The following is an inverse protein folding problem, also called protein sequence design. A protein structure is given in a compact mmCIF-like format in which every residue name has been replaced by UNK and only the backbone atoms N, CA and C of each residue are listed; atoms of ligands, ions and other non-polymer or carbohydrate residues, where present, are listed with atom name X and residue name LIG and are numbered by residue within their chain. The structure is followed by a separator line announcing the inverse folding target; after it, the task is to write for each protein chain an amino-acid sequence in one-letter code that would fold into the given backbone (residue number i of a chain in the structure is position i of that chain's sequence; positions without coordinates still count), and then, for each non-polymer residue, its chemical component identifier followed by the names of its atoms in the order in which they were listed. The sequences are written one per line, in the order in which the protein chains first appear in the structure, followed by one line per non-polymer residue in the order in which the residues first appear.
data_IF_205976458313
#
_entry.id   IF_205976458313
#
_cell.length_a   1.000
_cell.length_b   1.000
_cell.length_c   1.000
_cell.angle_alpha   90.00
_cell.angle_beta   90.00
_cell.angle_gamma   90.00
#
_symmetry.space_group_name_H-M   'P 1'
#
loop_
_entity.id
_entity.type
_entity.pdbx_description
1 polymer ?
#
# COMPACT_ATOMS: atom_id res chain seq x y z
N UNK A 1 -0.67 -1.15 -13.20
CA UNK A 1 0.40 -1.16 -12.09
C UNK A 1 0.97 -1.89 -11.79
N UNK A 2 0.69 -3.36 -11.16
CA UNK A 2 2.03 -4.53 -10.85
C UNK A 2 2.78 -4.62 -11.54
N UNK A 3 2.35 -4.84 -13.25
CA UNK A 3 3.79 -4.45 -13.76
C UNK A 3 5.17 -4.11 -14.28
N UNK A 4 5.30 -2.46 -13.76
CA UNK A 4 6.28 -1.85 -13.60
C UNK A 4 7.28 -2.28 -13.04
N UNK A 5 7.35 -2.81 -11.46
CA UNK A 5 8.40 -3.06 -11.13
C UNK A 5 9.23 -4.08 -11.25
N UNK A 6 8.47 -5.41 -12.09
CA UNK A 6 8.89 -6.39 -12.35
C UNK A 6 9.63 -5.95 -13.68
N UNK A 7 9.41 -5.08 -14.87
CA UNK A 7 10.07 -4.48 -15.73
C UNK A 7 11.73 -3.49 -15.45
N UNK A 8 11.23 -3.02 -14.02
CA UNK A 8 12.71 -2.41 -13.09
C UNK A 8 13.63 -3.61 -12.73
N UNK A 9 12.59 -4.37 -12.17
CA UNK A 9 13.44 -5.61 -11.46
C UNK A 9 14.88 -6.35 -13.17
N UNK A 10 13.97 -6.52 -14.39
CA UNK A 10 14.55 -7.25 -15.10
C UNK A 10 15.59 -6.03 -15.37
N UNK A 11 15.55 -5.00 -15.79
CA UNK A 11 16.46 -3.69 -16.28
C UNK A 11 17.68 -3.54 -14.99
N UNK A 12 17.19 -4.16 -14.23
CA UNK A 12 18.21 -3.96 -13.11
C UNK A 12 19.43 -5.37 -13.07
N UNK A 13 18.53 -6.58 -12.88
CA UNK A 13 19.40 -7.74 -13.30
C UNK A 13 20.40 -7.42 -14.41
N UNK A 14 19.65 -7.45 -15.77
CA UNK A 14 20.24 -7.82 -17.33
C UNK A 14 21.19 -6.73 -17.51
N UNK A 15 20.42 -5.48 -17.42
CA UNK A 15 21.16 -4.07 -17.90
C UNK A 15 20.80 -3.43 -19.06
N UNK A 16 19.15 -4.09 -19.54
CA UNK A 16 19.53 -4.23 -20.76
C UNK A 16 17.97 -2.90 -20.70
N UNK A 17 18.43 -2.14 -21.41
CA UNK A 17 17.52 -0.99 -21.52
C UNK A 17 15.84 -0.60 -22.32
N UNK A 18 15.61 -1.89 -23.05
CA UNK A 18 14.35 -1.72 -23.16
C UNK A 18 13.16 -1.96 -21.96
N UNK A 19 13.86 -2.79 -21.01
CA UNK A 19 12.32 -3.44 -20.08
C UNK A 19 12.33 -1.66 -19.23
N UNK A 20 13.31 -0.62 -18.92
CA UNK A 20 12.92 0.52 -18.49
C UNK A 20 12.01 1.43 -19.61
N UNK A 21 12.62 1.38 -20.81
CA UNK A 21 11.92 1.94 -22.08
C UNK A 21 10.73 2.09 -22.15
N UNK A 22 10.43 0.44 -22.03
CA UNK A 22 8.97 -0.50 -22.29
C UNK A 22 7.86 0.64 -21.05
N UNK A 23 8.76 0.03 -19.96
CA UNK A 23 8.15 0.36 -18.56
C UNK A 23 7.81 1.75 -18.82
N UNK A 24 8.17 2.76 -19.05
CA UNK A 24 8.13 3.62 -18.55
C UNK A 24 7.09 4.42 -20.25
N UNK A 25 7.10 4.13 -21.31
CA UNK A 25 6.35 3.88 -22.28
C UNK A 25 4.79 3.56 -21.95
N UNK A 26 5.11 2.87 -22.01
CA UNK A 26 3.40 2.31 -21.12
C UNK A 26 2.57 2.53 -19.82
N UNK A 27 3.78 2.94 -19.02
CA UNK A 27 2.75 3.51 -18.03
C UNK A 27 2.43 5.14 -18.38
N UNK A 28 3.39 5.88 -19.16
CA UNK A 28 2.75 7.21 -19.35
C UNK A 28 1.31 7.28 -20.59
N UNK A 29 1.62 5.84 -21.00
CA UNK A 29 0.14 6.12 -22.21
C UNK A 29 -0.70 5.67 -20.80
N UNK A 30 -0.52 4.61 -20.13
CA UNK A 30 -1.65 4.54 -19.47
C UNK A 30 -2.19 5.77 -17.98
N UNK A 31 -1.35 6.58 -17.75
CA UNK A 31 -1.50 7.62 -17.12
C UNK A 31 -2.10 8.70 -18.12
N UNK A 32 -1.68 9.05 -19.19
CA UNK A 32 -2.30 9.63 -19.97
C UNK A 32 -3.90 9.60 -20.06
N UNK A 33 -4.41 8.00 -20.60
CA UNK A 33 -5.53 7.49 -20.68
C UNK A 33 -6.27 7.41 -19.45
N UNK A 34 -5.63 7.29 -18.00
CA UNK A 34 -7.11 6.46 -16.91
C UNK A 34 -6.45 7.89 -15.51
N UNK A 35 -5.48 8.77 -15.50
CA UNK A 35 -5.61 9.68 -15.06
C UNK A 35 -6.54 10.93 -15.09
N UNK A 36 -7.40 11.09 -13.91
CA UNK A 36 -7.85 12.13 -13.58
C UNK A 36 -6.86 13.37 -13.15
N UNK A 37 -7.00 14.84 -14.03
CA UNK A 37 -6.01 15.65 -13.45
C UNK A 37 -6.82 16.41 -12.35
N UNK A 38 -8.10 16.71 -12.97
CA UNK A 38 -9.05 17.62 -11.53
C UNK A 38 -8.93 16.60 -10.76
N UNK A 39 -8.89 15.61 -10.35
CA UNK A 39 -9.39 14.75 -9.01
C UNK A 39 -8.02 14.19 -8.55
N UNK A 40 -7.02 14.15 -9.34
CA UNK A 40 -5.77 13.52 -9.17
C UNK A 40 -5.85 12.11 -8.85
N UNK A 41 -6.52 11.54 -9.16
CA UNK A 41 -7.05 9.90 -8.81
C UNK A 41 -6.81 9.20 -10.28
N UNK A 42 -6.77 7.80 -10.19
CA UNK A 42 -6.95 6.92 -11.62
C UNK A 42 -8.27 6.20 -11.50
N UNK A 43 -9.27 6.11 -12.35
CA UNK A 43 -9.98 5.60 -12.87
C UNK A 43 -9.71 3.78 -13.23
N UNK A 44 -10.21 3.06 -12.91
CA UNK A 44 -10.37 1.55 -13.08
C UNK A 44 -9.72 0.93 -14.80
N UNK A 45 -10.63 1.61 -15.68
CA UNK A 45 -10.80 1.67 -16.78
C UNK A 45 -11.41 2.72 -17.11
N UNK A 46 -11.98 2.50 -18.88
CA UNK A 46 -12.50 3.67 -19.55
C UNK A 46 -14.04 3.65 -19.22
N UNK A 47 -14.71 3.00 -18.68
CA UNK A 47 -15.87 2.12 -18.44
C UNK A 47 -16.22 2.99 -17.51
N UNK A 48 -15.55 3.45 -16.16
CA UNK A 48 -15.75 4.46 -15.07
C UNK A 48 -15.81 6.00 -15.71
N UNK A 49 -15.76 6.21 -17.14
CA UNK A 49 -15.16 8.11 -17.44
C UNK A 49 -16.55 8.72 -17.23
N UNK A 50 -17.40 8.24 -17.49
CA UNK A 50 -18.88 8.48 -17.21
C UNK A 50 -19.94 8.03 -16.31
N UNK A 51 -19.39 7.06 -15.56
CA UNK A 51 -20.14 6.41 -14.07
C UNK A 51 -20.18 7.52 -13.46
N UNK A 52 -21.14 7.26 -12.29
CA UNK A 52 -21.39 8.36 -11.53
C UNK A 52 -21.54 7.61 -9.61
N UNK A 53 -21.35 7.88 -8.69
CA UNK A 53 -21.54 7.58 -7.43
C UNK A 53 -23.02 7.98 -7.06
N UNK A 54 -23.49 7.88 -5.95
CA UNK A 54 -24.76 8.09 -5.32
C UNK A 54 -25.22 9.45 -5.48
N UNK A 55 -24.06 10.09 -4.45
CA UNK A 55 -23.73 11.31 -4.17
C UNK A 55 -23.25 12.20 -5.85
N UNK A 56 -23.14 11.91 -6.55
CA UNK A 56 -23.11 12.44 -8.45
C UNK A 56 -21.36 12.86 -8.05
N UNK A 57 -20.90 11.95 -7.63
CA UNK A 57 -19.03 12.31 -7.68
C UNK A 57 -18.63 11.32 -8.69
N UNK A 58 -17.38 10.97 -9.23
CA UNK A 58 -16.55 10.33 -10.07
C UNK A 58 -15.96 8.95 -9.19
N UNK A 59 -16.57 8.07 -10.10
CA UNK A 59 -16.47 6.43 -9.52
C UNK A 59 -14.58 6.59 -9.59
N UNK A 60 -14.03 6.90 -7.96
CA UNK A 60 -12.47 6.38 -7.56
C UNK A 60 -12.56 5.12 -6.79
N UNK A 61 -12.19 3.78 -7.31
CA UNK A 61 -11.99 3.11 -6.91
C UNK A 61 -10.31 2.94 -5.66
N UNK A 62 -11.09 2.82 -4.04
CA UNK A 62 -10.00 2.93 -3.28
C UNK A 62 -8.76 2.05 -3.38
N UNK A 63 -8.87 0.09 -3.07
CA UNK A 63 -8.00 -0.47 -3.83
C UNK A 63 -7.69 -0.34 -5.20
N UNK A 64 -7.69 -0.25 -6.14
CA UNK A 64 -7.70 0.45 -7.81
C UNK A 64 -6.24 1.31 -7.67
N UNK A 65 -6.95 2.42 -6.51
CA UNK A 65 -5.71 3.90 -6.46
C UNK A 65 -4.38 3.36 -5.80
N UNK A 66 -5.32 2.08 -4.25
CA UNK A 66 -4.24 1.74 -3.97
C UNK A 66 -2.84 0.61 -4.29
N UNK A 67 -3.39 0.17 -5.32
CA UNK A 67 -3.07 -1.12 -6.53
C UNK A 67 -1.73 -0.01 -7.05
N UNK A 68 -1.88 1.12 -7.30
CA UNK A 68 -1.25 2.31 -8.23
C UNK A 68 0.00 2.60 -7.17
N UNK A 69 -0.41 3.47 -5.86
CA UNK A 69 0.53 3.62 -5.16
C UNK A 69 1.08 2.83 -4.41
N UNK A 70 1.00 1.80 -4.28
CA UNK A 70 2.01 0.73 -4.05
C UNK A 70 3.07 0.22 -5.37
N UNK A 71 2.15 0.25 -6.24
CA UNK A 71 3.23 0.02 -7.51
C UNK A 71 4.02 1.09 -7.96
N UNK A 72 4.12 2.28 -7.28
CA UNK A 72 4.58 3.24 -7.72
C UNK A 72 6.06 3.20 -6.54
N UNK A 73 5.49 2.86 -5.44
CA UNK A 73 6.85 2.45 -4.35
C UNK A 73 7.76 1.54 -4.74
N UNK A 74 7.26 0.61 -5.14
CA UNK A 74 7.91 -0.53 -5.90
C UNK A 74 8.66 -0.02 -7.22
N UNK A 75 8.27 0.49 -7.90
CA UNK A 75 8.95 1.09 -8.99
C UNK A 75 10.10 2.02 -8.64
N UNK A 76 9.54 3.13 -7.60
CA UNK A 76 10.71 4.41 -7.19
C UNK A 76 12.08 3.57 -6.51
N UNK A 77 11.86 2.56 -5.75
CA UNK A 77 12.75 1.51 -4.92
C UNK A 77 13.66 1.25 -5.76
N UNK A 78 13.46 0.45 -6.85
CA UNK A 78 14.24 0.23 -8.33
C UNK A 78 14.58 0.67 -9.13
N UNK A 79 14.12 2.29 -9.62
CA UNK A 79 14.46 3.23 -9.94
C UNK A 79 15.52 3.58 -9.94
N UNK A 80 17.01 3.87 -10.03
CA UNK A 80 18.34 4.36 -9.58
C UNK A 80 17.87 5.78 -10.10
N UNK A 81 18.27 6.30 -8.24
CA UNK A 81 18.38 7.96 -8.20
C UNK A 81 18.81 8.45 -9.52
N UNK A 82 19.44 8.63 -9.94
CA UNK A 82 19.82 9.73 -11.02
C UNK A 82 19.15 9.39 -12.58
N UNK A 83 18.29 8.25 -12.42
CA UNK A 83 17.61 7.94 -13.71
C UNK A 83 16.64 9.01 -14.25
N UNK A 84 16.72 9.77 -15.68
CA UNK A 84 16.37 10.59 -16.41
C UNK A 84 14.84 10.55 -15.88
N UNK A 85 14.07 8.96 -15.69
CA UNK A 85 12.31 9.05 -15.48
C UNK A 85 12.01 9.35 -14.33
N UNK A 86 12.82 8.92 -13.20
CA UNK A 86 12.76 9.74 -12.02
C UNK A 86 11.50 10.31 -11.45
N UNK A 87 11.78 11.63 -11.54
CA UNK A 87 11.06 12.96 -11.46
C UNK A 87 9.49 13.13 -11.84
N UNK A 88 9.48 11.95 -12.89
CA UNK A 88 7.67 12.31 -13.26
C UNK A 88 7.01 11.17 -12.58
N UNK A 89 7.70 9.92 -11.93
CA UNK A 89 7.20 8.97 -10.84
C UNK A 89 7.31 9.62 -9.71
N UNK A 90 8.33 10.41 -9.39
CA UNK A 90 7.96 10.93 -7.93
C UNK A 90 7.02 12.19 -7.71
N UNK A 91 6.60 13.05 -8.94
CA UNK A 91 6.21 13.83 -8.99
C UNK A 91 4.50 13.10 -9.31
N UNK A 92 4.46 12.11 -9.84
CA UNK A 92 2.63 11.82 -9.49
C UNK A 92 2.61 11.23 -8.36
N UNK A 93 3.56 10.26 -7.70
CA UNK A 93 3.38 9.72 -6.49
C UNK A 93 2.72 10.62 -5.27
N UNK A 94 3.98 11.92 -5.00
CA UNK A 94 3.35 12.71 -4.10
C UNK A 94 2.02 13.90 -4.74
N UNK A 95 1.48 13.86 -5.91
CA UNK A 95 0.36 14.01 -6.06
C UNK A 95 -0.89 13.41 -5.73
N UNK A 96 -0.35 11.92 -5.87
CA UNK A 96 -1.61 10.74 -5.02
C UNK A 96 -1.58 10.85 -3.85
N UNK A 97 -0.57 10.78 -3.39
CA UNK A 97 -0.23 11.13 -1.40
C UNK A 97 -0.93 12.38 -1.11
N UNK A 98 -0.60 13.16 -1.54
CA UNK A 98 -1.53 15.07 -1.23
C UNK A 98 -3.08 14.59 -1.82
N UNK A 99 -3.35 14.21 -2.93
CA UNK A 99 -5.46 13.68 -3.26
C UNK A 99 -5.50 12.48 -2.11
N UNK A 100 -4.59 11.51 -1.69
CA UNK A 100 -5.43 10.38 -0.57
C UNK A 100 -5.25 10.89 0.60
N UNK A 101 -4.49 11.83 1.43
CA UNK A 101 -4.71 12.01 2.75
C UNK A 101 -5.69 12.42 3.15
N UNK A 102 -6.41 13.45 2.28
CA UNK A 102 -7.36 14.36 3.22
C UNK A 102 -8.63 13.16 2.72
N UNK A 103 -8.80 12.30 2.03
CA UNK A 103 -10.04 11.19 1.69
C UNK A 103 -9.73 10.46 3.32
N UNK A 104 -8.62 10.35 4.21
CA UNK A 104 -8.73 9.56 5.51
C UNK A 104 -10.42 9.68 6.11
N UNK A 105 -11.01 8.87 6.06
CA UNK A 105 -12.28 9.07 6.79
C UNK A 105 -11.97 9.05 8.52
N UNK A 106 -13.08 9.34 9.15
CA UNK A 106 -12.60 10.09 10.48
C UNK A 106 -12.43 8.54 11.68
N UNK A 107 -13.13 7.48 10.92
CA UNK A 107 -12.94 5.77 11.55
C UNK A 107 -10.95 5.27 10.90
N UNK A 108 -10.22 6.55 10.74
CA UNK A 108 -8.98 6.02 10.25
C UNK A 108 -8.77 5.15 9.05
N UNK A 109 -9.22 4.93 8.19
CA UNK A 109 -9.97 4.05 7.10
C UNK A 109 -10.00 4.88 5.98
N UNK A 110 -9.61 4.25 4.95
CA UNK A 110 -10.09 4.39 3.62
C UNK A 110 -11.06 3.62 2.84
N UNK A 111 -12.19 4.32 2.49
CA UNK A 111 -13.67 3.02 1.84
C UNK A 111 -13.12 2.59 0.66
N UNK A 112 -14.09 1.71 0.41
CA UNK A 112 -14.00 1.10 -1.28
C UNK A 112 -14.19 2.32 -2.31
N UNK A 113 -15.02 3.53 -2.08
CA UNK A 113 -15.28 4.33 -2.51
C UNK A 113 -14.39 5.71 -2.16
N UNK A 114 -13.54 6.32 -2.72
CA UNK A 114 -12.52 7.64 -2.24
C UNK A 114 -13.66 8.83 -2.55
N UNK A 115 -14.53 8.72 -3.46
CA UNK A 115 -15.21 10.30 -3.58
C UNK A 115 -16.54 9.54 -2.87
N UNK A 116 -17.31 8.59 -2.23
CA UNK A 116 -18.24 9.00 -1.44
C UNK A 116 -18.44 7.54 -0.71
N UNK A 117 -17.42 7.84 0.36
CA UNK A 117 -17.40 6.72 1.40
C UNK A 117 -18.71 6.63 2.08
N UNK A 118 -19.96 7.27 2.25
CA UNK A 118 -21.00 7.29 2.41
C UNK A 118 -22.03 6.07 2.02
N UNK A 119 -22.06 6.13 0.65
CA UNK A 119 -22.76 4.64 0.01
C UNK A 119 -21.38 3.47 0.25
N UNK A 120 -20.54 3.68 0.97
CA UNK A 120 -19.75 2.38 1.23
C UNK A 120 -19.05 2.44 2.75
N UNK A 121 -19.77 2.75 3.95
CA UNK A 121 -19.22 2.85 4.72
C UNK A 121 -18.60 1.78 6.09
N UNK A 122 -18.34 0.83 5.39
CA UNK A 122 -17.46 -0.23 6.22
C UNK A 122 -16.18 0.29 5.36
N UNK A 123 -14.94 0.22 6.65
CA UNK A 123 -13.47 -0.10 6.26
C UNK A 123 -13.38 -0.74 5.04
N UNK A 124 -12.48 -0.42 4.32
CA UNK A 124 -11.73 -1.25 3.45
C UNK A 124 -10.29 -1.18 4.07
N UNK A 125 -9.55 -2.37 3.86
CA UNK A 125 -8.65 -2.85 4.98
C UNK A 125 -7.36 -2.66 3.78
N UNK A 126 -8.07 -3.46 2.61
CA UNK A 126 -6.68 -3.25 1.30
C UNK A 126 -6.31 -2.02 1.15
N UNK A 127 -7.03 -1.19 0.64
CA UNK A 127 -6.66 -0.11 0.28
C UNK A 127 -5.91 0.61 1.13
N UNK A 128 -6.91 0.66 2.28
CA UNK A 128 -6.14 1.57 3.79
C UNK A 128 -4.39 0.91 3.88
N UNK A 129 -4.40 -0.22 3.86
CA UNK A 129 -2.63 -0.78 4.03
C UNK A 129 -1.92 -0.21 2.46
N UNK A 130 -2.44 -0.33 1.36
CA UNK A 130 -1.87 0.65 0.58
C UNK A 130 -1.44 1.69 0.68
N UNK A 131 -2.44 2.98 0.75
CA UNK A 131 -1.80 4.15 1.55
C UNK A 131 -1.21 4.10 2.71
N UNK A 132 -1.48 3.65 3.54
CA UNK A 132 -0.52 3.42 4.67
C UNK A 132 0.81 3.25 4.63
N UNK A 133 0.97 2.31 3.49
CA UNK A 133 2.42 1.77 3.34
C UNK A 133 3.18 3.27 2.26
N UNK A 134 2.61 3.60 1.11
CA UNK A 134 2.80 4.85 0.51
C UNK A 134 3.36 6.18 0.89
N UNK A 135 2.34 6.30 2.13
CA UNK A 135 2.30 7.61 2.81
C UNK A 135 3.81 7.50 3.74
N UNK A 136 3.79 6.22 4.24
CA UNK A 136 4.85 5.76 5.43
C UNK A 136 6.20 6.25 4.24
N UNK A 137 6.30 4.80 3.56
CA UNK A 137 7.48 5.17 2.78
C UNK A 137 7.83 6.76 1.78
N UNK A 138 6.78 7.72 1.98
CA UNK A 138 7.29 8.75 1.39
C UNK A 138 7.69 9.84 2.37
N UNK A 139 7.49 9.67 3.65
CA UNK A 139 8.15 10.18 5.02
C UNK A 139 9.34 9.29 5.37
N UNK A 140 8.99 7.92 4.72
CA UNK A 140 11.14 7.61 5.48
C UNK A 140 12.22 7.48 4.00
N UNK A 141 11.73 8.09 2.62
CA UNK A 141 12.16 8.56 1.52
C UNK A 141 12.13 9.93 1.80
N UNK A 142 11.49 10.97 2.43
CA UNK A 142 12.32 12.32 2.26
C UNK A 142 10.92 12.75 1.35
N UNK A 143 10.11 11.93 0.39
CA UNK A 143 9.54 12.44 -0.13
C UNK A 143 8.11 13.46 -0.05
N UNK A 144 7.89 13.12 1.48
CA UNK A 144 6.52 13.72 2.15
C UNK A 144 7.01 14.28 3.44
N UNK A 145 6.56 15.49 3.34
CA UNK A 145 7.32 16.32 4.91
C UNK A 145 6.26 15.39 5.98
N UNK A 146 7.00 15.17 7.29
CA UNK A 146 6.50 14.46 7.86
C UNK A 146 5.67 14.89 8.94
N UNK A 147 5.99 16.21 9.44
CA UNK A 147 4.95 16.96 9.98
C UNK A 147 3.35 17.02 9.14
N UNK A 148 3.13 17.14 8.08
CA UNK A 148 1.97 16.99 7.13
C UNK A 148 1.24 15.43 7.04
N UNK A 149 1.83 14.36 7.00
CA UNK A 149 1.75 13.29 6.56
C UNK A 149 1.83 12.02 8.09
N UNK A 150 2.51 12.49 8.94
CA UNK A 150 2.79 11.86 10.11
C UNK A 150 1.40 11.18 11.14
N UNK A 151 0.56 12.18 11.22
CA UNK A 151 -0.84 11.73 11.70
C UNK A 151 -1.73 11.05 10.75
N UNK A 152 -1.68 11.16 9.59
CA UNK A 152 -2.54 10.29 8.44
C UNK A 152 -1.98 9.38 8.46
N UNK A 153 -0.54 8.64 8.75
CA UNK A 153 0.02 7.34 8.63
C UNK A 153 -0.32 6.77 10.18
N UNK A 154 -0.09 7.13 11.32
CA UNK A 154 -0.25 6.67 12.69
C UNK A 154 -2.02 6.71 12.80
N UNK A 155 -3.06 7.54 12.32
CA UNK A 155 -4.45 7.70 12.52
C UNK A 155 -4.60 5.92 11.80
N UNK A 156 -3.85 6.35 10.09
CA UNK A 156 -4.62 5.00 9.37
C UNK A 156 -3.63 3.33 9.95
N UNK A 157 -3.01 3.51 10.29
CA UNK A 157 -2.01 2.02 11.19
C UNK A 157 -2.73 2.07 12.18
N UNK A 158 -3.32 2.84 13.40
CA UNK A 158 -3.79 2.31 14.27
C UNK A 158 -5.28 1.75 13.98
N UNK A 159 -6.39 2.34 12.87
CA UNK A 159 -7.35 1.85 12.22
C UNK A 159 -6.94 0.42 11.98
N UNK A 160 -5.95 0.09 10.80
CA UNK A 160 -5.73 -1.47 10.38
C UNK A 160 -5.13 -2.64 11.23
N UNK A 161 -4.45 -2.23 12.58
CA UNK A 161 -4.51 -2.51 13.58
C UNK A 161 -5.71 -3.40 14.29
N UNK A 162 -6.81 -2.11 14.93
CA UNK A 162 -7.95 -2.62 14.98
C UNK A 162 -8.99 -3.16 14.04
N UNK A 163 -8.66 -3.57 12.72
CA UNK A 163 -8.99 -4.43 11.77
C UNK A 163 -8.65 -6.13 11.88
N UNK A 164 -7.75 -6.50 12.83
CA UNK A 164 -7.24 -7.83 13.22
C UNK A 164 -7.93 -8.33 14.41
N UNK A 165 -8.80 -9.20 14.11
CA UNK A 165 -9.52 -9.96 15.08
C UNK A 165 -8.57 -10.55 16.35
N UNK A 166 -9.76 -10.95 16.72
CA UNK A 166 -8.75 -11.83 18.06
C UNK A 166 -8.18 -13.43 17.70
N UNK A 167 -8.61 -13.87 16.27
CA UNK A 167 -8.15 -14.96 15.94
C UNK A 167 -6.88 -14.75 15.36
N UNK A 168 -6.23 -13.42 14.52
CA UNK A 168 -5.06 -12.96 13.84
C UNK A 168 -5.53 -12.95 12.87
N UNK A 169 -6.59 -12.67 12.36
CA UNK A 169 -7.35 -13.02 10.63
C UNK A 169 -7.34 -10.79 10.32
N UNK A 170 -7.09 -10.82 9.27
CA UNK A 170 -7.37 -9.29 8.99
C UNK A 170 -8.36 -9.22 8.40
N UNK A 171 -9.62 -8.44 8.73
CA UNK A 171 -10.68 -8.13 8.13
C UNK A 171 -11.12 -7.29 7.34
N UNK A 172 -11.94 -7.07 6.78
CA UNK A 172 -12.56 -6.08 5.72
C UNK A 172 -12.30 -5.42 4.60
N UNK A 173 -11.69 -6.67 4.15
CA UNK A 173 -10.94 -6.94 3.18
C UNK A 173 -11.86 -7.28 2.00
N UNK A 174 -12.27 -6.13 1.07
CA UNK A 174 -13.06 -6.31 -0.12
C UNK A 174 -12.40 -7.48 -1.19
N UNK A 175 -13.48 -8.30 -1.41
CA UNK A 175 -13.21 -9.62 -2.38
C UNK A 175 -13.24 -9.02 -3.66
N UNK A 176 -11.89 -10.32 -4.46
CA UNK A 176 -11.90 -9.34 -5.55
C UNK A 176 -13.10 -8.84 -6.55
N UNK A 177 -12.34 -7.86 -7.49
CA UNK A 177 -13.56 -6.89 -8.04
C UNK A 177 -12.86 -5.73 -8.88
N UNK A 178 -13.54 -5.22 -9.61
CA UNK A 178 -13.35 -4.03 -10.16
C UNK A 178 -13.73 -3.15 -9.80
N UNK A 179 -14.30 -2.17 -8.99
CA UNK A 179 -15.74 -1.14 -8.46
C UNK A 179 -15.51 -1.08 -6.40
N UNK A 180 -16.25 0.08 -6.56
CA UNK A 180 -16.37 -0.31 -4.70
C UNK A 180 -17.47 -1.24 -4.78
N UNK A 181 -17.51 -1.70 -3.53
CA UNK A 181 -18.50 -2.95 -2.89
C UNK A 181 -18.71 -2.55 -1.47
N UNK A 182 -19.67 -3.45 -0.59
CA UNK A 182 -19.82 -3.21 0.67
C UNK A 182 -18.43 -4.59 1.17
N UNK A 183 -18.25 -3.90 2.17
CA UNK A 183 -17.43 -4.99 3.31
C UNK A 183 -17.81 -5.35 4.18
N UNK A 184 -17.29 -6.81 4.57
CA UNK A 184 -18.03 -7.03 6.22
C UNK A 184 -16.52 -7.45 6.87
N UNK A 185 -16.70 -7.46 8.01
CA UNK A 185 -15.35 -7.82 9.37
C UNK A 185 -15.30 -9.47 8.42
N UNK A 186 -15.92 -10.25 8.20
CA UNK A 186 -15.55 -11.12 7.56
C UNK A 186 -14.72 -12.06 6.80
N UNK A 187 -14.61 -10.86 5.88
CA UNK A 187 -14.39 -10.87 4.01
C UNK A 187 -12.41 -10.91 4.92
N UNK A 188 -12.20 -11.55 4.29
CA UNK A 188 -10.37 -11.36 4.18
C UNK A 188 -10.25 -11.91 2.60
N UNK A 189 -9.01 -11.26 1.73
CA UNK A 189 -7.99 -11.72 0.82
C UNK A 189 -6.73 -11.75 0.57
N UNK A 190 -6.20 -12.35 -0.07
CA UNK A 190 -4.17 -12.37 0.61
C UNK A 190 -3.51 -11.55 0.20
N UNK A 191 -4.01 -10.60 -0.63
CA UNK A 191 -3.55 -8.84 -1.10
C UNK A 191 -4.01 -7.97 0.12
N UNK A 192 -4.90 -8.63 1.38
CA UNK A 192 -4.94 -7.61 1.91
C UNK A 192 -4.14 -7.53 3.74
N UNK A 193 -3.41 -8.66 4.17
CA UNK A 193 -2.34 -9.51 5.10
C UNK A 193 -0.97 -8.90 4.00
N UNK A 194 -1.11 -8.80 2.88
CA UNK A 194 0.30 -8.32 1.93
C UNK A 194 0.15 -6.93 2.40
N UNK A 195 -1.00 -5.91 1.53
CA UNK A 195 -1.06 -4.63 1.97
C UNK A 195 -0.55 -4.34 3.46
N UNK A 196 -1.06 -5.06 4.60
CA UNK A 196 -0.98 -4.46 6.08
C UNK A 196 0.47 -5.08 6.36
N UNK A 197 1.40 -5.97 5.82
CA UNK A 197 2.50 -6.14 6.14
C UNK A 197 3.36 -5.64 5.54
N UNK A 198 3.45 -4.67 4.31
CA UNK A 198 3.99 -3.70 3.49
C UNK A 198 3.81 -2.71 4.25
N UNK A 199 2.62 -1.84 4.80
CA UNK A 199 2.15 -0.81 5.65
C UNK A 199 3.16 -1.25 6.95
N UNK A 200 3.09 -2.17 7.67
CA UNK A 200 3.91 -2.23 9.31
C UNK A 200 5.18 -2.10 8.74
N UNK A 201 5.66 -2.35 7.68
CA UNK A 201 7.12 -2.84 7.56
C UNK A 201 7.44 -0.97 7.61
N UNK A 202 7.08 -0.20 6.74
CA UNK A 202 7.50 1.09 6.44
C UNK A 202 7.03 2.07 7.96
N UNK A 203 6.01 1.52 8.99
CA UNK A 203 5.51 2.27 10.27
C UNK A 203 6.56 1.57 10.49
N UNK A 204 7.02 0.13 10.77
CA UNK A 204 8.50 0.09 11.65
C UNK A 204 9.43 0.63 11.33
N UNK A 205 10.13 1.28 10.17
CA UNK A 205 11.00 1.86 9.43
C UNK A 205 11.10 3.37 10.16
N UNK A 206 9.65 4.04 10.18
CA UNK A 206 9.83 4.81 10.81
C UNK A 206 9.85 5.16 12.08
N UNK A 207 9.46 4.54 12.65
CA UNK A 207 9.65 4.10 14.34
C UNK A 207 10.91 4.40 15.00
N UNK A 208 11.80 3.35 14.32
CA UNK A 208 13.34 3.36 13.97
C UNK A 208 14.02 4.80 13.65
N UNK A 209 13.60 5.29 12.81
CA UNK A 209 14.39 6.74 12.27
C UNK A 209 14.13 7.43 13.52
N UNK A 210 13.13 7.88 14.60
CA UNK A 210 13.47 8.23 15.78
C UNK A 210 14.41 7.77 16.90
N UNK A 211 14.75 6.54 16.27
CA UNK A 211 15.91 5.78 17.26
C UNK A 211 17.11 5.71 16.31
N UNK A 212 17.27 5.97 15.48
CA UNK A 212 18.51 5.84 14.33
C UNK A 212 19.98 6.18 14.18
N UNK A 213 20.15 6.86 15.45
CA UNK A 213 21.20 7.31 16.06
C UNK A 213 21.86 5.81 16.27
N UNK A 214 21.14 4.46 16.49
CA UNK A 214 22.04 2.98 17.27
C UNK A 214 21.40 1.94 16.40
N UNK A 215 21.25 2.03 15.12
CA UNK A 215 20.07 0.51 14.65
C UNK A 215 20.28 0.09 13.05
N UNK A 216 21.99 -0.27 12.79
CA UNK A 216 21.96 -1.11 12.02
C UNK A 216 20.93 -2.57 12.12
N UNK A 217 20.22 -2.40 11.33
CA UNK A 217 19.58 -3.80 11.13
C UNK A 217 20.93 -4.71 10.78
N UNK A 218 21.11 -5.72 11.50
CA UNK A 218 22.04 -6.79 11.16
C UNK A 218 21.82 -7.81 10.15
N UNK A 219 22.50 -7.92 8.99
CA UNK A 219 22.38 -8.86 8.49
C UNK A 219 21.94 -10.60 9.01
N UNK A 220 22.20 -11.06 10.27
CA UNK A 220 21.73 -11.90 11.24
C UNK A 220 20.37 -11.58 11.49
N UNK A 221 19.57 -10.91 11.82
CA UNK A 221 18.40 -10.94 12.51
C UNK A 221 17.46 -10.96 11.28
N UNK A 222 17.86 -10.62 9.88
CA UNK A 222 17.46 -11.06 8.45
C UNK A 222 17.59 -12.80 8.85
N UNK A 223 18.57 -13.40 8.71
CA UNK A 223 18.68 -14.59 8.63
C UNK A 223 18.34 -15.27 9.83
N UNK A 224 18.03 -14.95 11.37
CA UNK A 224 16.76 -15.59 12.38
C UNK A 224 15.42 -15.67 11.85
N UNK A 225 14.56 -14.14 11.33
CA UNK A 225 13.62 -14.26 10.74
C UNK A 225 13.48 -15.61 9.54
N UNK A 226 14.16 -15.29 8.99
CA UNK A 226 14.34 -16.63 7.26
C UNK A 226 14.14 -17.41 8.02
N UNK A 227 15.29 -17.97 9.35
CA UNK A 227 15.49 -19.34 10.27
C UNK A 227 14.08 -19.56 10.67
N UNK A 228 13.33 -18.78 10.99
CA UNK A 228 11.65 -19.08 11.50
C UNK A 228 11.17 -18.98 10.25
N UNK A 229 10.91 -19.45 9.27
CA UNK A 229 10.03 -19.65 7.94
C UNK A 229 10.47 -21.24 8.08
N UNK A 230 9.57 -21.92 7.41
CA UNK A 230 9.38 -23.26 7.34
C UNK A 230 10.51 -23.31 5.82
N UNK A 231 11.10 -24.40 5.74
CA UNK A 231 11.97 -24.76 4.88
C UNK A 231 11.68 -25.46 3.11
N UNK A 232 9.98 -25.00 3.39
CA UNK A 232 9.32 -25.23 1.95
C UNK A 232 8.33 -24.72 2.26
N UNK A 233 7.51 -24.34 1.91
CA UNK A 233 6.47 -23.03 1.51
C UNK A 233 5.53 -24.15 0.53
N UNK A 234 4.83 -25.64 1.08
CA UNK A 234 3.99 -26.53 0.55
C UNK A 234 2.85 -25.86 0.68
N UNK A 235 2.90 -24.97 -0.76
CA UNK A 235 1.74 -24.73 -1.69
C UNK A 235 1.81 -23.47 -1.33
N UNK A 236 1.32 -22.63 -2.50
CA UNK A 236 0.15 -20.88 -2.21
C UNK A 236 -0.76 -21.07 -1.01
N UNK A 237 -0.62 -21.79 0.02
CA UNK A 237 -1.62 -21.63 0.96
C UNK A 237 -1.16 -21.99 2.16
N UNK A 238 -0.79 -20.41 2.82
CA UNK A 238 -0.56 -19.90 4.60
C UNK A 238 -1.73 -20.48 4.67
N UNK A 239 -1.64 -21.81 5.47
CA UNK A 239 -2.74 -22.41 6.46
C UNK A 239 -2.94 -20.99 7.81
N UNK A 240 -4.05 -20.41 7.39
CA UNK A 240 -4.26 -19.38 8.23
C UNK A 240 -4.77 -19.88 9.38
N UNK A 241 -4.45 -21.51 10.41
CA UNK A 241 -5.16 -21.99 11.07
C UNK A 241 -3.72 -22.28 12.10
N UNK A 242 -2.79 -21.36 12.08
CA UNK A 242 -1.47 -21.72 12.44
C UNK A 242 -1.57 -20.44 13.48
N UNK A 243 -1.60 -20.60 14.39
CA UNK A 243 -2.27 -19.45 15.97
C UNK A 243 -0.76 -19.43 16.46
N UNK A 244 0.34 -19.68 16.46
CA UNK A 244 1.59 -19.84 16.69
C UNK A 244 2.52 -18.66 16.10
N UNK A 245 2.40 -18.45 14.79
CA UNK A 245 3.07 -17.39 14.21
C UNK A 245 2.38 -15.73 14.55
N UNK A 246 1.08 -16.15 14.59
CA UNK A 246 0.05 -14.56 14.59
C UNK A 246 0.51 -14.17 16.23
N UNK A 247 0.24 -15.20 16.70
CA UNK A 247 0.29 -14.93 18.50
C UNK A 247 2.11 -14.38 18.99
N UNK A 248 3.38 -15.06 18.16
CA UNK A 248 4.56 -14.37 18.44
C UNK A 248 4.54 -12.93 17.45
N UNK A 249 3.71 -12.81 16.49
CA UNK A 249 3.49 -11.76 16.06
C UNK A 249 2.62 -10.61 17.30
N UNK A 250 1.70 -10.35 17.67
CA UNK A 250 1.33 -10.18 18.77
C UNK A 250 1.91 -9.67 19.95
N UNK A 251 2.78 -10.79 20.08
CA UNK A 251 3.48 -10.70 21.91
C UNK A 251 4.88 -9.89 21.45
N UNK A 252 5.47 -9.82 20.44
CA UNK A 252 6.57 -8.73 19.52
C UNK A 252 5.69 -7.39 19.56
N UNK A 253 4.26 -7.47 19.33
CA UNK A 253 3.79 -5.92 19.06
C UNK A 253 3.49 -5.54 20.66
N UNK A 254 3.28 -6.61 21.60
CA UNK A 254 2.69 -5.92 22.63
C UNK A 254 4.12 -5.80 23.90
N UNK A 255 5.45 -6.44 23.15
CA UNK A 255 6.86 -5.75 23.88
C UNK A 255 7.26 -5.19 23.62
N UNK A 256 6.91 -3.90 22.84
CA UNK A 256 7.13 -2.75 22.69
C UNK A 256 5.54 -1.93 22.63
N UNK A 257 5.58 -1.27 23.64
CA UNK A 257 5.07 0.12 23.94
C UNK A 257 5.15 0.81 22.92
N UNK A 258 5.65 0.83 21.38
CA UNK A 258 5.67 1.95 21.11
C UNK A 258 4.12 1.73 19.98
N UNK A 259 3.77 2.70 20.48
CA UNK A 259 2.46 3.72 19.28
C UNK A 259 1.87 4.14 21.14
#
# INVERSE_FOLDING_TARGET
FMAPPVYMKLYNITGDKKFIRFMDKEYKATYNYLFDKEDNLFYRDHRYFTMKEANGAKVFWGRGNGWVLGGLVELLRELPAKSKYRPFYQDLFQKLCRRIAPLQNKDGFWHASLLDPASYPSPETSCSGFFVYALAYGINEGLLPKEEFMPVVEKGWQALVSAVGEDGKLGYVQPIGADPKKVTPDMTEVYGPGAFLMAGTEVYRMAQDTSRQHANISQSRIREIAAMLPDKPEGIGVSYKDRTFWNKVKESSKAEKLL
#
